data_IF_230037284546
#
_entry.id   IF_230037284546
#
_cell.length_a   1.000
_cell.length_b   1.000
_cell.length_c   1.000
_cell.angle_alpha   90.00
_cell.angle_beta   90.00
_cell.angle_gamma   90.00
#
_symmetry.space_group_name_H-M   'P 1'
#
loop_
_entity.id
_entity.type
_entity.pdbx_description
1 polymer ?
#
# COMPACT_ATOMS: atom_id res chain seq x y z
N UNK A 1 21.12 10.91 11.43
CA UNK A 1 20.86 9.68 12.07
C UNK A 1 19.69 8.65 11.46
N UNK A 2 20.05 7.66 11.20
CA UNK A 2 18.37 6.43 10.78
C UNK A 2 17.87 6.34 11.84
N UNK A 3 16.56 6.52 11.23
CA UNK A 3 15.41 5.98 12.20
C UNK A 3 14.82 4.92 11.87
N UNK A 4 14.44 3.58 12.18
CA UNK A 4 13.76 2.79 12.26
C UNK A 4 11.85 2.66 13.54
N UNK A 5 11.23 2.41 12.30
CA UNK A 5 10.01 2.54 12.49
C UNK A 5 9.14 0.70 12.39
N UNK A 6 8.84 0.10 12.91
CA UNK A 6 8.48 -1.31 12.43
C UNK A 6 9.48 -2.13 11.72
N UNK A 7 8.71 -2.16 10.76
CA UNK A 7 9.58 -3.01 9.67
C UNK A 7 10.22 -1.49 8.58
N UNK A 8 10.43 -0.93 8.56
CA UNK A 8 10.71 0.43 8.03
C UNK A 8 12.02 1.32 8.45
N UNK A 9 13.08 1.65 7.82
CA UNK A 9 14.00 2.67 7.95
C UNK A 9 13.55 3.93 7.39
N UNK A 10 14.35 5.28 7.58
CA UNK A 10 14.81 6.16 7.08
C UNK A 10 15.51 6.37 5.95
N UNK A 11 16.89 5.22 6.11
CA UNK A 11 17.36 5.09 4.92
C UNK A 11 16.91 4.01 3.89
N UNK A 12 15.78 3.50 3.89
CA UNK A 12 15.20 2.93 2.62
C UNK A 12 14.65 4.15 1.72
N UNK A 13 14.56 3.74 0.12
CA UNK A 13 13.47 4.19 -0.28
C UNK A 13 12.45 3.73 -0.85
N UNK A 14 11.16 4.03 -0.15
CA UNK A 14 9.83 3.95 0.09
C UNK A 14 8.78 4.42 -1.13
N UNK A 15 8.39 3.11 -1.36
CA UNK A 15 6.84 3.48 -2.37
C UNK A 15 5.73 2.97 -1.89
N UNK A 16 4.75 3.75 -1.49
CA UNK A 16 3.63 3.42 -0.72
C UNK A 16 2.21 3.69 -2.27
N UNK A 17 1.61 2.38 -1.88
CA UNK A 17 0.95 2.50 -2.70
C UNK A 17 -0.26 2.09 -2.78
N UNK A 18 -1.65 3.06 -3.55
CA UNK A 18 -2.64 3.17 -3.28
C UNK A 18 -3.66 3.52 -1.63
N UNK A 19 -2.55 4.39 -1.54
CA UNK A 19 -2.80 5.55 0.03
C UNK A 19 -4.60 5.64 -0.64
N UNK A 20 -5.72 5.40 0.44
CA UNK A 20 -6.43 6.38 0.50
C UNK A 20 -6.57 7.51 1.04
N UNK A 21 -6.56 7.70 2.67
CA UNK A 21 -6.94 8.94 3.03
C UNK A 21 -5.15 9.59 3.46
N UNK A 22 -3.87 8.91 3.11
CA UNK A 22 -2.70 9.06 3.04
C UNK A 22 -2.08 8.97 4.38
N UNK A 23 -3.08 8.23 5.71
CA UNK A 23 -2.98 8.65 6.94
C UNK A 23 -1.73 7.71 7.27
N UNK A 24 -1.69 6.02 6.68
CA UNK A 24 -0.30 5.49 6.91
C UNK A 24 0.85 5.82 6.62
N UNK A 25 0.92 6.57 5.23
CA UNK A 25 2.43 7.38 5.12
C UNK A 25 2.63 8.33 5.70
N UNK A 26 1.53 9.39 6.24
CA UNK A 26 1.91 10.23 7.39
C UNK A 26 2.39 9.86 8.85
N UNK A 27 1.89 8.71 8.69
CA UNK A 27 2.47 8.22 10.45
C UNK A 27 3.82 7.72 10.00
N UNK A 28 3.93 7.20 9.08
CA UNK A 28 5.62 6.93 8.89
C UNK A 28 6.52 7.94 8.85
N UNK A 29 6.27 9.40 7.84
CA UNK A 29 6.86 10.85 8.08
C UNK A 29 7.52 11.19 9.50
N UNK A 30 5.77 11.20 10.35
CA UNK A 30 6.15 11.88 11.58
C UNK A 30 6.80 10.59 12.60
N UNK A 31 7.06 9.36 12.43
CA UNK A 31 8.21 8.85 13.45
C UNK A 31 9.24 8.83 12.69
N UNK A 32 9.69 8.99 11.75
CA UNK A 32 10.77 9.45 10.24
C UNK A 32 11.63 10.62 11.49
N UNK A 33 10.58 12.01 11.19
CA UNK A 33 10.48 13.22 11.21
C UNK A 33 10.66 13.86 9.97
N UNK A 34 10.74 13.11 8.81
CA UNK A 34 10.63 13.77 7.48
C UNK A 34 10.42 12.46 6.39
N UNK A 35 9.75 12.71 5.16
CA UNK A 35 9.47 12.24 4.54
C UNK A 35 10.08 12.02 3.24
N UNK A 36 11.16 12.96 3.01
CA UNK A 36 11.99 12.89 2.10
C UNK A 36 12.26 11.53 0.96
N UNK A 37 12.31 10.60 1.61
CA UNK A 37 12.61 8.76 1.39
C UNK A 37 11.52 8.15 0.51
N UNK A 38 10.15 8.84 0.89
CA UNK A 38 9.09 8.64 0.53
C UNK A 38 8.17 9.30 -0.76
N UNK A 39 7.63 8.21 -1.68
CA UNK A 39 6.52 8.54 -2.00
C UNK A 39 5.47 7.86 -2.19
N UNK A 40 4.59 8.94 -2.16
CA UNK A 40 2.91 8.39 -1.61
C UNK A 40 1.97 8.14 -3.08
N UNK A 41 1.41 7.43 -3.13
CA UNK A 41 0.53 6.88 -4.27
C UNK A 41 -0.79 6.98 -4.07
N UNK A 42 -2.01 7.42 -4.89
CA UNK A 42 -3.32 7.04 -5.02
C UNK A 42 -3.87 6.69 -6.52
N UNK A 43 -4.75 5.73 -6.23
CA UNK A 43 -5.72 5.65 -7.78
C UNK A 43 -6.40 6.56 -8.12
N UNK A 44 -7.13 7.33 -7.26
CA UNK A 44 -7.88 8.52 -7.27
C UNK A 44 -7.13 10.06 -7.45
N UNK A 45 -7.86 10.66 -8.13
CA UNK A 45 -7.26 11.96 -8.22
C UNK A 45 -7.20 13.28 -6.72
N UNK A 46 -6.60 13.96 -6.85
CA UNK A 46 -6.37 14.67 -4.87
C UNK A 46 -7.46 15.86 -5.28
N UNK A 47 -8.50 16.11 -6.21
CA UNK A 47 -10.18 16.36 -6.51
C UNK A 47 -11.23 15.50 -5.74
N UNK A 48 -10.74 14.29 -6.32
CA UNK A 48 -11.40 12.45 -5.67
C UNK A 48 -11.31 12.73 -4.14
N UNK A 49 -9.67 12.43 -4.01
CA UNK A 49 -9.82 11.95 -2.36
C UNK A 49 -10.53 13.57 -1.62
N UNK A 50 -10.54 14.93 -2.25
CA UNK A 50 -11.25 15.24 -1.40
C UNK A 50 -12.09 15.42 -1.18
N UNK A 51 -12.99 14.87 -1.91
CA UNK A 51 -15.10 15.04 -1.91
C UNK A 51 -14.70 13.47 -1.35
N UNK A 52 -14.34 12.24 -1.36
CA UNK A 52 -14.41 11.29 -0.33
C UNK A 52 -13.95 11.57 1.11
N UNK A 53 -12.73 12.13 1.16
CA UNK A 53 -12.43 12.43 3.19
C UNK A 53 -12.38 13.86 3.39
N UNK A 54 -12.85 14.82 2.61
CA UNK A 54 -12.99 15.89 3.29
C UNK A 54 -11.82 16.47 3.52
N UNK A 55 -11.54 17.46 4.14
CA UNK A 55 -10.68 18.08 5.19
C UNK A 55 -9.35 17.24 5.58
N UNK A 56 -10.21 16.61 6.08
CA UNK A 56 -8.86 15.04 7.05
C UNK A 56 -7.75 14.91 6.06
N UNK A 57 -7.65 14.62 4.58
CA UNK A 57 -7.08 13.86 3.55
C UNK A 57 -6.05 15.14 3.92
N UNK A 58 -6.71 16.27 3.27
CA UNK A 58 -5.61 17.53 2.84
C UNK A 58 -4.62 17.94 4.22
N UNK A 59 -5.29 17.39 5.50
CA UNK A 59 -4.11 17.59 6.42
C UNK A 59 -3.39 16.66 5.99
N UNK A 60 -3.11 15.65 5.77
CA UNK A 60 -2.10 14.57 5.46
C UNK A 60 -1.33 14.43 4.71
N UNK A 61 -1.96 14.41 3.59
CA UNK A 61 -1.23 15.64 1.95
C UNK A 61 -0.61 16.85 2.54
N UNK A 62 -0.77 17.96 2.82
CA UNK A 62 -0.21 19.07 3.59
C UNK A 62 1.34 18.61 4.42
N UNK A 63 0.59 17.79 5.10
CA UNK A 63 2.09 17.55 6.18
C UNK A 63 2.80 16.66 5.53
N UNK A 64 2.84 15.80 4.69
CA UNK A 64 3.66 14.66 4.37
C UNK A 64 4.43 15.84 3.00
N UNK A 65 3.79 16.77 2.14
CA UNK A 65 4.32 17.64 1.07
C UNK A 65 6.16 18.45 2.02
N UNK A 66 5.03 18.83 3.49
CA UNK A 66 6.36 19.54 4.50
C UNK A 66 7.34 18.75 4.68
N UNK A 67 6.99 17.58 4.69
CA UNK A 67 7.92 16.81 5.31
C UNK A 67 8.58 16.46 4.15
N UNK A 68 8.80 16.82 2.95
CA UNK A 68 9.70 16.38 1.66
C UNK A 68 9.04 14.90 0.83
N UNK A 69 7.46 14.49 1.73
CA UNK A 69 7.38 13.10 0.70
C UNK A 69 7.14 13.87 -1.18
N UNK A 70 7.01 13.36 -1.76
CA UNK A 70 6.49 12.85 -3.16
C UNK A 70 5.16 12.64 -3.52
N UNK A 71 4.12 13.18 -3.20
CA UNK A 71 2.87 13.06 -3.91
C UNK A 71 2.58 12.55 -5.51
N UNK A 72 1.88 11.67 -5.84
CA UNK A 72 1.65 11.32 -6.98
C UNK A 72 0.02 10.23 -7.12
N UNK A 73 -0.87 10.97 -8.01
CA UNK A 73 -2.30 10.95 -7.98
C UNK A 73 -2.33 10.01 -9.24
N UNK A 74 -3.91 8.93 -9.78
CA UNK A 74 -3.83 8.45 -10.62
C UNK A 74 -2.79 7.82 -11.11
N UNK A 75 -2.46 6.83 -10.16
CA UNK A 75 -1.43 5.53 -10.26
C UNK A 75 -2.46 4.26 -10.14
N UNK A 76 -2.46 3.66 -11.05
CA UNK A 76 -2.63 2.42 -11.36
C UNK A 76 -1.79 1.75 -11.14
N UNK A 77 -1.66 0.09 -10.65
CA UNK A 77 -0.89 -0.98 -9.82
C UNK A 77 -0.54 -1.35 -11.07
N UNK A 78 -1.17 -1.93 -11.87
CA UNK A 78 -0.64 -2.29 -13.02
C UNK A 78 -0.16 -1.57 -14.22
N UNK A 79 0.37 -0.40 -14.06
CA UNK A 79 1.19 0.18 -15.25
C UNK A 79 2.27 1.55 -14.45
N UNK A 80 2.11 1.80 -12.89
CA UNK A 80 2.91 2.19 -12.27
C UNK A 80 4.38 2.74 -12.48
N UNK A 81 4.68 1.07 -12.98
CA UNK A 81 6.19 1.14 -13.68
C UNK A 81 6.01 2.40 -14.84
N UNK A 82 5.21 2.87 -15.29
CA UNK A 82 5.58 3.49 -16.29
C UNK A 82 5.01 5.01 -15.85
N UNK A 83 4.46 4.93 -14.92
CA UNK A 83 3.91 6.26 -14.84
C UNK A 83 5.03 7.43 -14.41
N UNK A 84 5.48 8.88 -14.94
CA UNK A 84 6.17 9.41 -15.09
C UNK A 84 6.78 9.88 -13.86
N UNK A 85 6.35 10.15 -13.11
CA UNK A 85 6.80 10.39 -11.80
C UNK A 85 7.82 8.77 -11.18
N UNK A 86 7.34 8.22 -12.01
CA UNK A 86 7.89 6.13 -11.18
C UNK A 86 8.95 5.72 -11.95
N UNK A 87 8.93 6.03 -13.39
CA UNK A 87 9.66 5.55 -14.44
C UNK A 87 11.27 5.43 -14.08
N UNK A 88 12.17 4.44 -14.06
CA UNK A 88 13.15 4.62 -13.98
C UNK A 88 13.60 4.47 -12.24
N UNK A 89 12.57 4.25 -10.97
CA UNK A 89 13.09 4.06 -9.91
C UNK A 89 13.08 3.00 -9.24
N UNK A 90 13.75 2.64 -8.28
CA UNK A 90 13.53 1.32 -7.32
C UNK A 90 13.75 1.77 -6.30
N UNK A 91 13.16 1.06 -5.59
CA UNK A 91 13.24 0.98 -4.13
C UNK A 91 13.01 -0.13 -3.63
N UNK A 92 13.52 -0.24 -1.96
CA UNK A 92 13.86 -1.26 -0.91
C UNK A 92 12.24 -1.41 -0.24
N UNK A 93 11.24 -0.46 -0.28
CA UNK A 93 10.27 -1.19 0.01
C UNK A 93 8.95 -0.70 -0.83
N UNK A 94 8.39 -1.62 -1.24
CA UNK A 94 6.66 -1.05 -1.89
C UNK A 94 6.13 -1.39 -1.22
N UNK A 95 4.69 -0.80 -0.52
CA UNK A 95 3.75 -1.13 0.10
C UNK A 95 2.78 -0.95 -0.29
N UNK A 96 1.37 -1.74 0.10
CA UNK A 96 0.50 -1.85 -0.49
C UNK A 96 -0.51 -2.56 0.62
N UNK A 97 -1.61 -1.61 1.45
CA UNK A 97 -1.92 -1.86 2.81
C UNK A 97 -3.49 -2.02 2.01
N UNK A 98 -3.91 -3.23 2.36
CA UNK A 98 -5.42 -3.74 2.37
C UNK A 98 -5.63 -3.42 0.89
N UNK A 99 -4.98 -4.08 -0.05
CA UNK A 99 -5.46 -3.58 -1.46
C UNK A 99 -7.13 -4.07 -1.25
N UNK A 100 -7.99 -3.49 -2.62
CA UNK A 100 -9.45 -3.58 -2.67
C UNK A 100 -9.14 -2.98 -4.20
N UNK A 101 -10.09 -3.84 -5.47
CA UNK A 101 -10.46 -2.99 -6.45
C UNK A 101 -11.87 -2.83 -6.78
N UNK A 102 -12.58 -2.08 -5.81
CA UNK A 102 -13.77 -1.30 -5.14
C UNK A 102 -14.61 -3.05 -5.50
N UNK A 103 -15.74 -2.29 -5.03
CA UNK A 103 -17.22 -3.56 -4.62
C UNK A 103 -18.11 -3.47 -5.95
N UNK A 104 -17.56 -4.23 -6.57
CA UNK A 104 -19.16 -5.07 -7.86
C UNK A 104 -20.12 -5.69 -7.10
N UNK A 105 -19.87 -6.25 -6.44
CA UNK A 105 -20.73 -7.55 -6.00
C UNK A 105 -20.02 -7.58 -4.39
N UNK A 106 -21.13 -8.59 -3.52
CA UNK A 106 -20.39 -9.04 -2.52
C UNK A 106 -19.12 -9.72 -2.07
N UNK A 107 -18.59 -8.75 -1.12
CA UNK A 107 -16.99 -9.05 -1.01
C UNK A 107 -16.73 -10.36 -0.43
N UNK A 108 -17.68 -11.54 -0.22
CA UNK A 108 -17.22 -12.70 0.27
C UNK A 108 -17.45 -13.84 -1.38
N UNK A 109 -17.77 -13.30 -2.59
CA UNK A 109 -18.51 -13.23 -3.80
C UNK A 109 -17.45 -14.11 -4.86
N UNK A 110 -17.05 -15.18 -5.34
CA UNK A 110 -16.10 -15.81 -5.90
C UNK A 110 -15.51 -14.68 -6.64
N UNK A 111 -16.42 -14.05 -7.76
CA UNK A 111 -15.75 -13.09 -8.82
C UNK A 111 -15.33 -11.78 -8.32
N UNK A 112 -15.79 -11.43 -7.04
CA UNK A 112 -15.55 -9.81 -6.21
C UNK A 112 -14.10 -10.66 -5.59
N UNK A 113 -13.56 -11.67 -5.16
CA UNK A 113 -12.57 -12.12 -4.85
C UNK A 113 -11.88 -12.48 -5.85
N UNK A 114 -12.27 -12.92 -6.83
CA UNK A 114 -11.00 -12.85 -8.52
C UNK A 114 -10.42 -11.46 -8.52
N UNK A 115 -11.78 -10.24 -9.09
CA UNK A 115 -11.18 -8.82 -8.98
C UNK A 115 -9.86 -8.62 -8.40
N UNK A 116 -9.93 -8.65 -7.31
CA UNK A 116 -9.11 -8.21 -5.67
C UNK A 116 -7.65 -9.30 -6.18
N UNK A 117 -8.01 -10.51 -6.46
CA UNK A 117 -6.62 -11.24 -6.86
C UNK A 117 -5.93 -10.76 -8.20
N UNK A 118 -6.61 -10.32 -9.10
CA UNK A 118 -6.01 -9.86 -10.01
C UNK A 118 -5.37 -8.35 -9.74
N UNK A 119 -6.02 -7.87 -9.09
CA UNK A 119 -5.44 -6.09 -8.56
C UNK A 119 -4.11 -6.69 -8.15
N UNK A 120 -3.82 -7.52 -7.05
CA UNK A 120 -3.29 -7.83 -6.31
C UNK A 120 -1.62 -8.57 -6.93
N UNK A 121 -1.96 -9.20 -8.31
CA UNK A 121 -1.18 -9.83 -9.09
C UNK A 121 -0.42 -8.54 -9.28
N UNK A 122 -1.63 -7.70 -10.10
CA UNK A 122 -0.45 -6.98 -10.59
C UNK A 122 0.20 -5.89 -10.25
N UNK A 123 -0.16 -5.54 -8.85
CA UNK A 123 0.53 -5.32 -8.08
C UNK A 123 1.76 -5.87 -8.10
N UNK A 124 1.58 -7.03 -7.71
CA UNK A 124 3.32 -7.87 -8.04
C UNK A 124 3.87 -7.60 -8.87
N UNK A 125 3.60 -7.78 -9.91
CA UNK A 125 4.29 -7.76 -11.15
C UNK A 125 4.71 -6.50 -11.48
N UNK A 126 4.04 -5.14 -11.32
CA UNK A 126 4.77 -4.16 -11.49
C UNK A 126 5.75 -3.96 -10.37
N UNK A 127 5.88 -3.68 -9.12
CA UNK A 127 6.72 -3.87 -7.67
C UNK A 127 7.45 -5.01 -8.28
N UNK A 128 7.42 -5.97 -8.40
CA UNK A 128 8.58 -6.83 -8.71
C UNK A 128 9.65 -6.24 -9.66
N UNK A 129 8.95 -5.39 -10.62
CA UNK A 129 10.57 -4.91 -11.52
C UNK A 129 10.90 -3.18 -10.85
N UNK A 130 10.03 -3.04 -10.06
CA UNK A 130 10.50 -1.66 -9.10
C UNK A 130 11.43 -1.77 -8.04
N UNK A 131 11.78 -3.41 -7.52
CA UNK A 131 12.67 -3.54 -6.83
C UNK A 131 13.98 -3.13 -6.93
N UNK A 132 14.62 -2.94 -6.00
CA UNK A 132 16.09 -2.57 -5.30
C UNK A 132 16.97 -4.22 -4.95
N UNK A 133 17.83 -4.67 -5.17
CA UNK A 133 18.69 -5.67 -5.18
C UNK A 133 17.87 -6.41 -3.82
N UNK A 134 17.56 -5.86 -2.41
CA UNK A 134 17.64 -6.58 -1.40
C UNK A 134 16.56 -5.84 -1.42
N UNK A 135 15.20 -5.03 -2.27
CA UNK A 135 13.93 -4.75 -1.43
C UNK A 135 13.06 -5.67 -1.29
N UNK A 136 12.03 -4.94 -0.57
CA UNK A 136 10.80 -6.36 0.22
C UNK A 136 9.60 -5.22 -0.87
N UNK A 137 8.85 -6.52 -1.16
CA UNK A 137 7.07 -5.97 -0.99
C UNK A 137 6.47 -6.24 -0.14
N UNK A 138 5.77 -5.53 0.13
CA UNK A 138 5.07 -5.86 1.45
C UNK A 138 3.29 -5.69 1.10
N UNK A 139 2.84 -6.67 1.66
CA UNK A 139 0.87 -6.42 1.31
C UNK A 139 0.90 -6.98 2.71
N UNK A 140 -0.14 -5.47 3.35
CA UNK A 140 -0.95 -6.15 4.86
C UNK A 140 -2.23 -6.56 3.96
N UNK A 141 -2.74 -6.95 4.69
CA UNK A 141 -4.29 -8.28 4.54
C UNK A 141 -4.16 -9.01 5.67
N UNK A 142 -5.84 -9.11 5.54
CA UNK A 142 -6.63 -10.01 6.79
C UNK A 142 -6.36 -11.16 6.57
N UNK A 143 -6.70 -12.14 7.49
CA UNK A 143 -5.71 -13.34 7.78
C UNK A 143 -7.42 -14.66 7.72
N UNK A 144 -8.14 -13.76 7.87
CA UNK A 144 -9.55 -14.80 8.21
C UNK A 144 -10.36 -14.52 7.51
N UNK A 145 -11.19 -15.93 7.31
CA UNK A 145 -12.68 -15.68 5.79
C UNK A 145 -13.23 -14.33 5.67
N UNK A 146 -13.87 -13.80 4.69
CA UNK A 146 -13.02 -14.57 3.64
C UNK A 146 -11.97 -14.32 2.98
N UNK A 147 -10.82 -13.13 3.44
CA UNK A 147 -10.07 -12.95 2.88
C UNK A 147 -8.81 -13.48 2.95
N UNK A 148 -8.73 -14.83 3.31
CA UNK A 148 -7.79 -15.59 3.06
C UNK A 148 -7.63 -16.66 2.03
N UNK A 149 -8.74 -16.32 1.61
CA UNK A 149 -9.22 -17.07 -0.26
C UNK A 149 -8.52 -16.30 -1.15
N UNK A 150 -7.81 -15.35 -1.03
CA UNK A 150 -6.77 -14.20 -1.88
C UNK A 150 -5.68 -15.06 -1.88
N UNK A 151 -5.06 -16.12 -1.34
CA UNK A 151 -3.94 -16.60 -1.06
C UNK A 151 -2.87 -15.71 -1.28
N UNK A 152 -2.22 -14.61 -1.13
CA UNK A 152 -1.68 -13.40 -0.95
C UNK A 152 -0.28 -14.18 -1.33
N UNK A 153 0.05 -15.10 -0.38
CA UNK A 153 1.28 -15.72 -0.76
C UNK A 153 1.58 -16.80 -2.34
N UNK A 154 0.82 -17.49 -3.00
CA UNK A 154 1.13 -18.29 -4.27
C UNK A 154 0.41 -17.24 -5.40
N UNK A 155 -0.14 -15.78 -5.31
CA UNK A 155 -0.35 -14.47 -6.14
C UNK A 155 1.59 -14.13 -6.12
N UNK A 156 1.88 -13.89 -5.35
CA UNK A 156 3.34 -13.43 -5.02
C UNK A 156 4.07 -14.36 -5.84
N UNK A 157 3.93 -15.93 -5.53
CA UNK A 157 4.89 -17.06 -5.82
C UNK A 157 4.79 -17.04 -7.56
N UNK A 158 3.66 -16.84 -7.89
CA UNK A 158 3.12 -17.00 -9.72
C UNK A 158 3.52 -15.95 -10.14
N UNK A 159 4.13 -14.82 -9.62
CA UNK A 159 4.89 -13.83 -10.34
C UNK A 159 6.68 -13.71 -10.18
N UNK A 160 6.96 -14.94 -9.16
CA UNK A 160 8.56 -14.96 -9.03
C UNK A 160 9.10 -14.12 -7.48
N UNK A 161 8.18 -13.89 -7.20
CA UNK A 161 8.69 -13.62 -5.59
C UNK A 161 8.61 -15.08 -4.55
N UNK A 162 9.10 -14.95 -3.82
CA UNK A 162 9.15 -15.81 -2.26
C UNK A 162 8.37 -14.92 -1.25
N UNK A 163 8.00 -15.45 -0.06
CA UNK A 163 7.61 -14.95 0.99
C UNK A 163 9.10 -14.81 1.88
N UNK A 164 9.28 -13.89 2.42
CA UNK A 164 10.35 -13.65 3.72
C UNK A 164 10.11 -13.92 5.11
N UNK A 165 8.84 -12.88 4.76
CA UNK A 165 7.75 -13.25 6.62
C UNK A 165 6.60 -12.76 6.29
N UNK A 166 5.59 -13.45 7.24
CA UNK A 166 4.56 -13.25 7.63
C UNK A 166 4.18 -12.25 9.10
N UNK A 167 4.45 -10.96 9.27
CA UNK A 167 4.74 -10.45 9.87
C UNK A 167 3.14 -10.30 10.83
N UNK A 168 3.04 -10.05 12.18
CA UNK A 168 1.55 -9.49 12.69
C UNK A 168 1.57 -7.78 12.58
N UNK A 169 0.70 -7.91 12.17
CA UNK A 169 -0.24 -6.55 12.28
C UNK A 169 -1.16 -5.98 12.85
N UNK A 170 -1.00 -4.90 13.66
CA UNK A 170 -2.00 -4.26 14.44
C UNK A 170 -2.18 -2.38 14.18
N UNK A 171 -2.92 -2.36 14.24
CA UNK A 171 -3.37 -0.88 13.51
C UNK A 171 -3.11 0.02 14.74
N UNK A 172 -2.92 -0.25 15.97
CA UNK A 172 -2.60 0.56 17.06
C UNK A 172 -0.94 0.67 17.18
N UNK A 173 0.02 -0.20 16.28
CA UNK A 173 1.41 0.80 15.87
C UNK A 173 1.44 1.12 14.90
N UNK A 174 0.44 2.13 14.09
CA UNK A 174 0.25 3.18 13.36
C UNK A 174 -0.58 3.95 13.61
N UNK A 175 0.00 5.03 14.53
CA UNK A 175 -0.65 5.62 15.69
C UNK A 175 -1.23 7.07 14.54
N UNK A 176 -2.71 7.53 14.24
CA UNK A 176 -3.42 8.19 13.62
C UNK A 176 -4.08 7.30 12.11
N UNK A 177 -3.30 6.28 11.59
CA UNK A 177 -3.49 5.25 10.37
C UNK A 177 -4.91 4.94 10.70
N UNK A 178 -5.76 5.22 9.60
CA UNK A 178 -7.28 4.36 9.30
C UNK A 178 -7.32 3.21 8.10
N UNK A 179 -7.81 2.81 8.01
CA UNK A 179 -7.84 1.93 7.10
C UNK A 179 -9.44 2.19 6.13
N UNK A 180 -9.16 3.17 5.22
CA UNK A 180 -10.47 3.36 4.84
C UNK A 180 -11.47 2.62 3.48
N UNK A 181 -12.18 2.62 3.59
CA UNK A 181 -12.95 1.74 2.49
C UNK A 181 -12.63 1.76 1.07
N UNK A 182 -12.19 3.17 0.28
CA UNK A 182 -11.84 3.25 -0.63
C UNK A 182 -12.46 3.76 -1.87
N UNK A 183 -13.91 2.61 -1.10
CA UNK A 183 -14.96 2.89 -2.85
C UNK A 183 -15.96 2.85 -2.10
N UNK A 184 -17.13 3.37 -3.15
CA UNK A 184 -18.53 3.74 -3.28
C UNK A 184 -18.75 4.82 -2.45
N UNK A 185 -20.44 5.17 -2.26
CA UNK A 185 -21.20 5.81 -1.38
C UNK A 185 -20.31 5.79 0.55
N UNK A 186 -20.00 4.71 0.22
CA UNK A 186 -19.44 4.29 2.65
C UNK A 186 -17.70 4.22 1.89
N UNK A 187 -17.11 4.97 0.84
CA UNK A 187 -15.87 5.06 0.86
C UNK A 187 -15.00 5.87 2.06
N UNK A 188 -15.83 6.87 2.81
CA UNK A 188 -15.27 7.47 3.69
C UNK A 188 -15.34 6.67 4.76
N UNK A 189 -15.48 5.87 5.24
CA UNK A 189 -16.12 5.23 6.22
C UNK A 189 -14.57 4.08 6.47
N UNK A 190 -14.57 3.92 7.83
CA UNK A 190 -13.16 2.72 8.06
C UNK A 190 -13.73 1.60 7.75
N UNK A 191 -12.53 0.71 7.39
CA UNK A 191 -13.07 -0.69 7.41
C UNK A 191 -11.89 -1.78 8.11
N UNK A 192 -12.58 -2.10 9.13
CA UNK A 192 -12.27 -2.77 10.77
C UNK A 192 -10.84 -4.14 9.38
N UNK A 193 -9.84 -3.74 10.73
CA UNK A 193 -9.13 -4.39 10.11
C UNK A 193 -8.43 -5.93 10.38
N UNK A 194 -9.70 -6.04 11.57
CA UNK A 194 -9.46 -7.32 12.40
C UNK A 194 -8.62 -8.24 12.06
N UNK A 195 -8.25 -9.30 12.44
CA UNK A 195 -6.99 -10.15 12.49
C UNK A 195 -6.35 -10.13 11.43
N UNK A 196 -4.89 -9.13 11.27
CA UNK A 196 -4.17 -9.11 10.02
C UNK A 196 -2.68 -9.61 9.72
N UNK A 197 -2.23 -9.85 8.68
CA UNK A 197 -0.42 -9.67 8.62
C UNK A 197 0.03 -8.52 7.48
N UNK A 198 0.93 -8.61 7.72
CA UNK A 198 2.04 -8.10 6.92
C UNK A 198 2.93 -8.70 6.02
N UNK A 199 2.78 -9.78 5.10
CA UNK A 199 3.37 -9.95 3.97
C UNK A 199 4.51 -9.18 3.84
N UNK A 200 5.39 -10.09 3.70
CA UNK A 200 6.80 -9.49 2.87
C UNK A 200 7.27 -10.76 2.09
N UNK A 201 7.66 -10.01 0.64
CA UNK A 201 8.31 -10.70 -0.42
C UNK A 201 9.63 -10.11 -0.54
N UNK A 202 9.96 -11.13 -1.13
CA UNK A 202 11.77 -10.51 -2.15
C UNK A 202 11.75 -11.66 -3.49
N UNK A 203 12.86 -10.93 -4.36
CA UNK A 203 12.81 -11.36 -5.36
C UNK A 203 13.98 -12.66 -5.45
N UNK A 204 13.29 -13.92 -5.84
CA UNK A 204 13.74 -15.37 -6.09
C UNK A 204 15.02 -15.05 -6.94
N UNK A 205 16.17 -15.32 -6.09
CA UNK A 205 17.54 -15.21 -6.62
C UNK A 205 17.72 -16.76 -7.86
N UNK A 206 17.84 -16.20 -8.69
CA UNK A 206 18.13 -17.35 -10.17
C UNK A 206 19.34 -18.21 -10.10
#
# INVERSE_FOLDING_TARGET
>A
MERRYMHYSSSQKILLVGEGDFSFATCLGKEFGSAANMVATSLDSEATLKAKYSDDVLFNLSDLKRRGCILLHEVDVHTMRYHPGLINKLFDRIVFNFPHAGFSDSEFSHSQIELHKNLVKGYFRSAHQMLSNCGEIHVTHKTTWPFNEWNIVELAENVGLFLVEEAFFSILFYPGYQNKRGDGNRSHFNFRVGNSSTFKFAKKLN
#
